data_IF_705260934853
#
_entry.id   IF_705260934853
#
_cell.length_a   1.000
_cell.length_b   1.000
_cell.length_c   1.000
_cell.angle_alpha   90.00
_cell.angle_beta   90.00
_cell.angle_gamma   90.00
#
_symmetry.space_group_name_H-M   'P 1'
#
loop_
_entity.id
_entity.type
_entity.pdbx_description
1 polymer ?
#
# COMPACT_ATOMS: atom_id res chain seq x y z
N UNK A 1 -16.38 -51.58 87.83
CA UNK A 1 -15.51 -50.60 87.42
C UNK A 1 -14.54 -50.26 86.02
N UNK A 2 -14.68 -49.15 85.01
CA UNK A 2 -13.72 -48.96 84.24
C UNK A 2 -13.68 -47.19 83.96
N UNK A 3 -12.45 -47.08 84.29
CA UNK A 3 -11.88 -45.39 84.17
C UNK A 3 -11.44 -45.98 83.15
N UNK A 4 -11.89 -45.49 82.22
CA UNK A 4 -11.09 -44.74 80.63
C UNK A 4 -10.50 -43.48 80.69
N UNK A 5 -9.01 -43.86 80.62
CA UNK A 5 -8.57 -42.59 80.65
C UNK A 5 -8.11 -42.23 79.13
N UNK A 6 -9.08 -41.17 79.12
CA UNK A 6 -8.56 -40.55 77.36
C UNK A 6 -7.53 -39.46 77.41
N UNK A 7 -6.35 -40.87 76.98
CA UNK A 7 -4.89 -39.80 77.24
C UNK A 7 -5.02 -38.57 75.67
N UNK A 8 -4.74 -37.74 76.03
CA UNK A 8 -4.59 -36.08 75.40
C UNK A 8 -3.53 -36.44 74.62
N UNK A 9 -3.63 -36.20 73.43
CA UNK A 9 -2.74 -35.72 72.30
C UNK A 9 -2.64 -34.86 71.88
N UNK A 10 -1.43 -34.40 73.12
CA UNK A 10 -1.17 -32.74 72.75
C UNK A 10 -0.48 -32.74 71.28
N UNK A 11 -0.58 -32.42 70.67
CA UNK A 11 -0.08 -32.03 69.78
C UNK A 11 0.80 -30.69 69.69
N UNK A 12 1.78 -31.07 70.18
CA UNK A 12 3.08 -30.28 70.42
C UNK A 12 3.78 -29.90 68.93
N UNK A 13 3.10 -29.21 68.12
CA UNK A 13 3.54 -28.73 67.09
C UNK A 13 4.65 -27.71 67.50
N UNK A 14 6.19 -27.96 67.78
CA UNK A 14 7.13 -27.45 68.10
C UNK A 14 6.59 -25.99 67.61
N UNK A 15 6.32 -24.79 67.91
CA UNK A 15 5.88 -23.62 67.89
C UNK A 15 7.11 -22.78 67.13
N UNK A 16 8.17 -23.16 67.94
CA UNK A 16 9.86 -22.32 67.66
C UNK A 16 10.81 -22.66 66.48
N UNK A 17 11.05 -21.84 65.52
CA UNK A 17 11.47 -22.26 64.19
C UNK A 17 13.17 -22.29 65.19
N UNK A 18 14.11 -23.63 64.29
CA UNK A 18 15.69 -22.61 64.73
C UNK A 18 15.97 -21.88 64.14
N UNK A 19 17.34 -21.26 64.30
CA UNK A 19 17.87 -20.09 63.87
C UNK A 19 18.33 -20.32 62.54
N UNK A 20 18.93 -21.79 62.45
CA UNK A 20 19.03 -21.58 60.93
C UNK A 20 17.83 -21.39 60.10
N UNK A 21 16.83 -22.04 59.85
CA UNK A 21 15.63 -22.26 59.79
C UNK A 21 14.54 -21.19 59.70
N UNK A 22 14.83 -19.88 60.94
CA UNK A 22 14.50 -18.79 60.51
C UNK A 22 15.56 -17.72 59.73
N UNK A 23 16.60 -17.88 59.58
CA UNK A 23 17.55 -17.39 58.54
C UNK A 23 17.03 -18.01 57.40
N UNK A 24 16.74 -19.02 57.00
CA UNK A 24 16.29 -19.27 55.64
C UNK A 24 14.97 -19.00 54.79
N UNK A 25 14.12 -19.13 55.84
CA UNK A 25 12.53 -18.09 55.78
C UNK A 25 12.92 -16.76 55.73
N UNK A 26 14.01 -15.98 56.37
CA UNK A 26 14.32 -14.81 55.57
C UNK A 26 14.68 -14.36 54.09
N UNK A 27 15.63 -15.42 53.63
CA UNK A 27 16.72 -14.95 52.67
C UNK A 27 15.40 -16.02 51.51
N UNK A 28 14.62 -16.70 51.76
CA UNK A 28 13.06 -17.13 50.84
C UNK A 28 12.34 -15.93 50.66
N UNK A 29 11.88 -15.39 52.05
CA UNK A 29 10.81 -14.29 52.26
C UNK A 29 11.62 -12.72 51.15
N UNK A 30 12.93 -12.35 51.56
CA UNK A 30 13.47 -11.60 50.58
C UNK A 30 13.59 -11.89 49.10
N UNK A 31 14.17 -13.02 48.53
CA UNK A 31 14.08 -13.55 47.26
C UNK A 31 12.78 -13.39 46.51
N UNK A 32 11.54 -13.68 47.45
CA UNK A 32 10.28 -13.51 46.76
C UNK A 32 9.94 -11.89 46.90
N UNK A 33 10.52 -11.19 48.15
CA UNK A 33 10.49 -9.85 47.43
C UNK A 33 10.62 -9.72 46.20
N UNK A 34 12.06 -9.48 45.94
CA UNK A 34 13.19 -8.77 44.90
C UNK A 34 11.93 -9.69 43.41
N UNK A 35 11.67 -11.03 43.29
CA UNK A 35 10.98 -11.38 42.06
C UNK A 35 9.44 -10.67 42.61
N UNK A 36 9.04 -10.25 42.62
CA UNK A 36 7.73 -9.82 43.25
C UNK A 36 7.87 -8.11 42.44
N UNK A 37 9.50 -7.79 43.20
CA UNK A 37 9.10 -6.02 42.55
C UNK A 37 9.76 -6.19 41.09
N UNK A 38 11.13 -7.24 40.65
CA UNK A 38 10.87 -7.77 39.18
C UNK A 38 9.61 -7.83 38.23
N UNK A 39 8.66 -8.61 38.52
CA UNK A 39 7.68 -8.89 37.97
C UNK A 39 6.96 -7.42 37.43
N UNK A 40 6.86 -6.54 38.73
CA UNK A 40 6.24 -5.50 39.16
C UNK A 40 6.88 -4.72 37.71
N UNK A 41 8.29 -4.49 37.49
CA UNK A 41 8.57 -3.33 36.50
C UNK A 41 8.74 -4.40 35.18
N UNK A 42 8.77 -5.42 35.04
CA UNK A 42 8.66 -6.34 33.85
C UNK A 42 7.03 -5.69 33.13
N UNK A 43 6.13 -5.74 34.01
CA UNK A 43 4.74 -5.57 33.76
C UNK A 43 4.57 -4.12 33.37
N UNK A 44 5.44 -3.24 34.36
CA UNK A 44 5.71 -1.53 33.82
C UNK A 44 5.94 -1.32 32.49
N UNK A 45 7.19 -2.11 32.27
CA UNK A 45 8.00 -1.96 30.56
C UNK A 45 7.17 -2.50 29.20
N UNK A 46 6.26 -3.73 29.84
CA UNK A 46 5.35 -4.11 29.04
C UNK A 46 3.95 -3.11 28.77
N UNK A 47 3.68 -2.14 29.46
CA UNK A 47 2.89 -1.53 29.33
C UNK A 47 3.51 -0.07 28.68
N UNK A 48 4.16 0.06 29.07
CA UNK A 48 5.02 1.09 28.28
C UNK A 48 5.65 1.19 26.92
N UNK A 49 6.10 -0.29 26.30
CA UNK A 49 6.16 -0.93 24.79
C UNK A 49 4.61 -0.75 24.18
N UNK A 50 3.22 -1.38 24.88
CA UNK A 50 2.71 -1.38 24.66
C UNK A 50 1.73 0.19 24.06
N UNK A 51 1.94 1.17 25.42
CA UNK A 51 1.23 2.36 24.83
C UNK A 51 2.71 3.21 23.55
N UNK A 52 3.68 2.90 23.42
CA UNK A 52 4.73 2.92 22.16
C UNK A 52 4.28 2.92 20.77
N UNK A 53 3.61 1.63 21.14
CA UNK A 53 3.57 0.65 19.57
C UNK A 53 1.60 1.54 19.51
N UNK A 54 1.21 1.45 19.94
CA UNK A 54 -0.44 1.91 19.81
C UNK A 54 -0.29 3.64 19.52
N UNK A 55 0.68 4.03 20.01
CA UNK A 55 1.46 5.71 19.38
C UNK A 55 1.61 5.79 18.10
N UNK A 56 3.03 4.61 17.60
CA UNK A 56 3.18 4.31 16.37
C UNK A 56 2.40 4.13 15.14
N UNK A 57 0.77 3.18 16.06
CA UNK A 57 0.14 2.69 14.52
C UNK A 57 -1.01 3.85 14.68
N UNK A 58 -1.13 4.58 15.51
CA UNK A 58 -2.23 5.65 15.18
C UNK A 58 -1.84 7.18 14.28
N UNK A 59 0.18 6.89 14.68
CA UNK A 59 0.81 7.94 13.64
C UNK A 59 0.61 7.63 11.98
N UNK A 60 1.22 6.68 12.03
CA UNK A 60 0.96 5.39 10.28
C UNK A 60 0.15 5.53 9.82
N UNK A 61 -1.28 5.15 10.55
CA UNK A 61 -2.52 5.02 9.67
C UNK A 61 -3.72 6.70 9.76
N UNK A 62 -2.65 7.81 10.56
CA UNK A 62 -3.68 9.08 10.10
C UNK A 62 -2.20 9.45 9.18
N UNK A 63 -0.89 9.27 9.03
CA UNK A 63 -0.32 9.51 7.64
C UNK A 63 -0.42 8.52 6.47
N UNK A 64 -0.82 7.56 5.92
CA UNK A 64 -1.46 7.24 5.12
C UNK A 64 -2.75 7.50 4.69
N UNK A 65 -3.86 7.44 5.33
CA UNK A 65 -4.95 8.28 5.21
C UNK A 65 -4.77 9.77 4.64
N UNK A 66 -4.02 10.70 5.45
CA UNK A 66 -3.36 12.11 4.84
C UNK A 66 -3.25 11.68 3.26
N UNK A 67 -2.06 11.20 3.00
CA UNK A 67 -1.66 10.77 1.72
C UNK A 67 -2.43 9.95 0.66
N UNK A 68 -3.06 9.10 1.09
CA UNK A 68 -4.70 8.50 0.45
C UNK A 68 -5.42 10.18 -0.03
N UNK A 69 -5.66 10.82 0.67
CA UNK A 69 -6.60 11.96 0.52
C UNK A 69 -5.68 12.98 -0.54
N UNK A 70 -4.70 13.57 -0.22
CA UNK A 70 -3.65 14.17 -0.95
C UNK A 70 -3.94 13.93 -2.38
N UNK A 71 -3.56 11.89 -2.79
CA UNK A 71 -3.71 11.50 -3.68
C UNK A 71 -4.80 12.07 -5.19
N UNK A 72 -5.83 11.88 -3.89
CA UNK A 72 -7.21 11.76 -4.09
C UNK A 72 -7.62 12.80 -4.90
N UNK A 73 -7.30 14.38 -4.12
CA UNK A 73 -6.87 15.55 -4.67
C UNK A 73 -6.16 15.61 -5.24
N UNK A 74 -5.08 15.18 -5.80
CA UNK A 74 -4.24 15.15 -7.11
C UNK A 74 -4.99 14.91 -8.66
N UNK A 75 -5.64 13.70 -8.56
CA UNK A 75 -6.37 13.05 -8.89
C UNK A 75 -7.81 13.95 -10.00
N UNK A 76 -8.35 14.56 -8.83
CA UNK A 76 -9.59 15.56 -8.73
C UNK A 76 -8.89 16.97 -9.56
N UNK A 77 -7.29 18.04 -9.11
CA UNK A 77 -6.89 18.78 -9.78
C UNK A 77 -6.20 18.31 -11.33
N UNK A 78 -6.11 16.80 -11.70
CA UNK A 78 -5.66 16.41 -13.00
C UNK A 78 -6.96 16.52 -13.74
N UNK A 79 -7.93 15.86 -13.48
CA UNK A 79 -9.52 16.09 -14.13
C UNK A 79 -10.03 17.36 -14.34
N UNK A 80 -9.22 18.56 -13.61
CA UNK A 80 -9.51 19.77 -14.07
C UNK A 80 -8.78 20.61 -15.28
N UNK A 81 -7.24 19.76 -14.56
CA UNK A 81 -6.32 20.84 -15.30
C UNK A 81 -5.11 20.02 -15.37
N UNK A 82 -4.94 19.24 -16.20
CA UNK A 82 -4.14 17.75 -16.04
C UNK A 82 -3.05 18.37 -16.21
N UNK A 83 -1.84 19.25 -16.39
CA UNK A 83 -0.68 20.35 -16.27
C UNK A 83 -0.60 19.82 -15.01
N UNK A 84 -1.44 20.81 -14.65
CA UNK A 84 -1.62 21.01 -12.78
C UNK A 84 -1.21 19.97 -11.94
N UNK A 85 -2.62 19.23 -12.37
CA UNK A 85 -2.58 17.86 -11.49
C UNK A 85 -1.40 17.36 -11.32
N UNK A 86 -0.63 16.77 -12.26
CA UNK A 86 0.49 16.08 -12.61
C UNK A 86 1.75 17.16 -11.47
N UNK A 87 1.82 18.37 -11.65
CA UNK A 87 2.78 18.94 -10.67
C UNK A 87 2.06 18.99 -9.57
N UNK A 88 1.02 19.00 -8.98
CA UNK A 88 0.91 19.23 -7.84
C UNK A 88 1.23 17.35 -6.79
N UNK A 89 0.79 16.31 -7.55
CA UNK A 89 1.08 14.84 -7.53
C UNK A 89 2.60 14.82 -7.23
N UNK A 90 3.46 15.74 -8.21
CA UNK A 90 5.48 15.60 -8.34
C UNK A 90 5.60 16.29 -6.78
N UNK A 91 5.32 17.91 -6.84
CA UNK A 91 5.59 18.25 -5.48
C UNK A 91 5.43 17.73 -4.12
N UNK A 92 4.14 17.37 -4.70
CA UNK A 92 3.66 16.83 -2.75
C UNK A 92 4.14 15.09 -2.70
N UNK A 93 5.23 14.22 -3.69
CA UNK A 93 5.92 13.33 -3.58
C UNK A 93 4.92 12.47 -3.78
N UNK A 94 3.90 12.55 -4.46
CA UNK A 94 3.09 11.31 -4.56
C UNK A 94 2.78 10.37 -5.95
N UNK A 95 4.12 11.03 -6.63
CA UNK A 95 4.06 10.76 -8.14
C UNK A 95 5.17 10.88 -8.65
N UNK A 96 6.36 10.00 -9.41
CA UNK A 96 7.70 10.55 -9.45
C UNK A 96 7.28 11.23 -10.74
N UNK A 97 8.21 12.82 -10.72
CA UNK A 97 8.61 13.38 -12.33
C UNK A 97 8.89 12.87 -14.10
N UNK A 98 8.90 11.38 -13.66
CA UNK A 98 9.42 10.54 -14.54
C UNK A 98 8.51 10.66 -15.91
N UNK A 99 8.38 10.14 -17.21
CA UNK A 99 7.70 10.00 -18.21
C UNK A 99 7.10 8.42 -17.68
N UNK A 100 8.01 7.80 -17.16
CA UNK A 100 7.59 6.37 -17.35
C UNK A 100 6.40 6.19 -16.04
N UNK A 101 6.98 6.91 -14.83
CA UNK A 101 5.71 7.06 -13.84
C UNK A 101 4.46 7.69 -13.97
N UNK A 102 4.51 8.67 -14.29
CA UNK A 102 3.64 9.14 -15.01
C UNK A 102 2.77 8.50 -16.02
N UNK A 103 3.09 7.65 -16.98
CA UNK A 103 2.56 6.88 -18.32
C UNK A 103 1.85 6.09 -17.15
N UNK A 104 2.68 4.80 -16.36
CA UNK A 104 1.90 4.06 -15.95
C UNK A 104 0.82 4.52 -14.66
N UNK A 105 0.62 5.78 -14.09
CA UNK A 105 -0.54 6.59 -13.64
C UNK A 105 -1.43 7.09 -14.50
N UNK A 106 -1.42 7.13 -15.07
CA UNK A 106 -2.41 7.48 -16.60
C UNK A 106 -2.91 6.13 -16.79
N UNK A 107 -2.21 5.29 -16.94
CA UNK A 107 -2.51 3.93 -17.71
C UNK A 107 -3.13 3.14 -16.52
N UNK A 108 -2.94 3.35 -15.31
CA UNK A 108 -3.72 2.89 -14.29
C UNK A 108 -4.81 3.07 -14.15
N UNK A 109 -5.49 4.64 -14.92
CA UNK A 109 -6.92 5.42 -15.22
C UNK A 109 -8.16 5.45 -14.27
N UNK A 110 -7.51 4.89 -12.65
CA UNK A 110 -8.56 4.78 -12.18
C UNK A 110 -9.09 6.16 -11.39
N UNK A 111 -10.01 6.91 -11.47
CA UNK A 111 -10.57 7.77 -10.89
C UNK A 111 -10.01 8.92 -11.96
N UNK A 112 -9.42 9.21 -13.09
CA UNK A 112 -9.18 9.87 -14.04
C UNK A 112 -9.92 10.02 -15.12
N UNK A 113 -9.99 11.45 -15.68
CA UNK A 113 -10.75 11.53 -16.96
C UNK A 113 -10.01 11.17 -17.84
N UNK A 114 -10.96 10.32 -18.95
CA UNK A 114 -10.38 10.03 -20.15
C UNK A 114 -9.87 11.29 -21.10
N UNK A 115 -10.71 12.28 -21.14
CA UNK A 115 -10.21 13.53 -21.40
C UNK A 115 -9.49 14.44 -21.41
N UNK A 116 -9.18 14.54 -20.12
CA UNK A 116 -8.10 15.04 -19.70
C UNK A 116 -6.59 14.17 -19.82
N UNK A 117 -6.57 12.57 -19.92
CA UNK A 117 -5.48 12.32 -19.88
C UNK A 117 -4.95 12.37 -21.44
N UNK A 118 -5.69 12.15 -22.29
CA UNK A 118 -5.83 12.49 -24.31
C UNK A 118 -5.65 14.06 -23.87
N UNK A 119 -5.78 14.78 -23.51
CA UNK A 119 -5.68 16.29 -23.48
C UNK A 119 -3.88 16.74 -23.19
N UNK A 120 -3.63 15.84 -21.62
CA UNK A 120 -2.46 15.61 -21.46
C UNK A 120 -1.59 15.00 -22.22
N UNK A 121 -1.55 14.14 -23.30
CA UNK A 121 -0.52 13.43 -23.53
C UNK A 121 -0.83 13.85 -25.75
N UNK A 122 -1.74 14.62 -25.57
CA UNK A 122 -1.15 15.18 -26.46
C UNK A 122 -0.81 16.60 -27.29
N UNK A 123 0.14 17.23 -25.72
CA UNK A 123 1.03 18.07 -25.89
C UNK A 123 2.12 17.54 -26.74
N UNK A 124 2.59 18.99 -26.77
CA UNK A 124 4.16 18.61 -27.93
C UNK A 124 5.33 19.04 -27.21
N UNK A 125 5.37 19.04 -25.71
CA UNK A 125 6.35 18.68 -25.08
C UNK A 125 6.98 17.87 -24.63
N UNK A 126 8.74 17.85 -24.72
CA UNK A 126 9.02 16.58 -24.55
C UNK A 126 8.64 15.54 -23.42
N UNK A 127 8.20 16.26 -22.34
CA UNK A 127 7.99 15.19 -21.00
C UNK A 127 6.45 14.79 -21.60
N UNK A 128 5.68 15.12 -22.24
CA UNK A 128 4.46 14.42 -22.57
C UNK A 128 4.68 13.82 -24.19
N UNK A 129 5.60 13.79 -24.75
CA UNK A 129 5.55 13.27 -26.07
C UNK A 129 6.13 11.96 -25.48
N UNK A 130 7.33 11.41 -24.62
CA UNK A 130 8.17 10.84 -23.52
C UNK A 130 6.88 9.91 -23.12
N UNK A 131 6.10 10.69 -22.27
CA UNK A 131 4.91 9.64 -21.47
C UNK A 131 3.57 9.11 -22.69
N UNK A 132 3.31 9.90 -23.55
CA UNK A 132 2.83 8.98 -24.41
C UNK A 132 3.60 7.57 -25.30
N UNK A 133 4.73 7.81 -25.59
CA UNK A 133 5.75 6.75 -26.06
C UNK A 133 5.54 5.71 -24.56
N UNK A 134 5.54 5.59 -23.38
CA UNK A 134 5.90 5.28 -22.03
C UNK A 134 4.31 4.57 -21.91
N UNK A 135 3.56 5.44 -22.24
CA UNK A 135 2.03 4.85 -22.40
C UNK A 135 1.27 3.81 -23.27
N UNK A 136 2.06 3.74 -24.69
CA UNK A 136 1.93 3.22 -25.71
C UNK A 136 2.50 2.12 -25.57
N UNK A 137 3.83 2.08 -24.71
CA UNK A 137 5.11 0.21 -24.16
C UNK A 137 3.84 -0.07 -23.39
N UNK A 138 3.05 0.61 -22.73
CA UNK A 138 2.06 -0.24 -21.32
C UNK A 138 1.40 -1.16 -21.90
N UNK A 139 0.62 -0.56 -22.84
CA UNK A 139 -0.46 -0.99 -23.89
C UNK A 139 0.11 -2.22 -24.52
N UNK A 140 1.54 -2.21 -25.22
CA UNK A 140 1.71 -3.49 -25.40
C UNK A 140 2.04 -4.65 -24.86
N UNK A 141 2.46 -4.46 -23.47
CA UNK A 141 2.43 -5.44 -22.65
C UNK A 141 1.11 -6.09 -21.81
N UNK A 142 0.26 -5.38 -21.64
CA UNK A 142 -1.43 -6.18 -21.81
C UNK A 142 -1.99 -6.59 -22.84
N UNK A 143 -1.54 -6.56 -24.13
CA UNK A 143 -1.95 -7.31 -25.16
C UNK A 143 -1.29 -8.37 -25.12
N UNK A 144 0.28 -8.24 -24.94
CA UNK A 144 1.01 -9.51 -24.89
C UNK A 144 0.36 -10.59 -24.16
N UNK A 145 0.24 -10.14 -22.44
CA UNK A 145 -0.50 -11.13 -21.47
C UNK A 145 -1.63 -11.70 -21.81
N UNK A 146 -2.75 -11.04 -22.46
CA UNK A 146 -4.11 -11.88 -23.11
C UNK A 146 -3.56 -12.47 -23.97
N UNK A 147 -3.01 -12.14 -24.57
CA UNK A 147 -2.86 -12.35 -26.18
C UNK A 147 -1.84 -13.97 -26.07
N UNK A 148 -0.99 -14.16 -25.06
CA UNK A 148 -0.07 -15.04 -24.19
C UNK A 148 -1.38 -16.33 -23.58
N UNK A 149 -2.16 -15.77 -22.76
CA UNK A 149 -3.39 -16.78 -22.51
C UNK A 149 -4.31 -17.50 -23.68
N UNK A 150 -4.47 -16.44 -24.92
CA UNK A 150 -4.92 -16.50 -25.86
C UNK A 150 -4.37 -17.70 -26.69
N UNK A 151 -3.26 -17.55 -26.82
CA UNK A 151 -2.25 -18.36 -28.05
C UNK A 151 -1.85 -19.60 -27.33
N UNK A 152 -2.31 -20.22 -26.44
CA UNK A 152 -2.03 -21.99 -26.18
C UNK A 152 -3.53 -22.41 -26.60
N UNK A 153 -4.23 -21.80 -27.86
CA UNK A 153 -5.08 -22.31 -28.52
C UNK A 153 -5.14 -21.80 -30.13
N UNK A 154 -4.66 -20.77 -30.36
CA UNK A 154 -4.26 -21.22 -31.88
C UNK A 154 -3.04 -20.58 -32.69
N UNK A 155 -2.56 -21.49 -32.98
CA UNK A 155 -0.93 -20.67 -33.80
C UNK A 155 -1.38 -20.12 -35.27
N UNK A 156 -0.58 -18.89 -35.36
CA UNK A 156 -0.52 -18.23 -36.72
C UNK A 156 -1.82 -17.83 -37.47
N UNK A 157 -2.24 -16.35 -36.44
CA UNK A 157 -2.48 -14.96 -37.90
C UNK A 157 -2.36 -13.85 -37.57
N UNK A 158 -2.31 -13.54 -36.23
CA UNK A 158 -2.86 -11.86 -36.18
C UNK A 158 -1.55 -11.75 -35.40
N UNK A 159 -0.33 -11.36 -35.03
CA UNK A 159 0.72 -11.09 -34.28
C UNK A 159 1.07 -9.69 -34.52
N UNK A 160 0.65 -8.89 -35.95
CA UNK A 160 0.85 -7.90 -36.04
C UNK A 160 -0.01 -6.69 -36.48
N UNK A 161 -1.07 -7.01 -36.14
CA UNK A 161 -2.40 -6.02 -36.92
C UNK A 161 -2.07 -4.86 -35.44
N UNK A 162 -2.68 -5.36 -34.45
CA UNK A 162 -2.75 -4.85 -33.60
C UNK A 162 -1.69 -3.59 -33.11
N UNK A 163 -0.28 -4.84 -32.79
CA UNK A 163 0.82 -3.84 -32.40
C UNK A 163 1.15 -2.78 -33.41
N UNK A 164 1.12 -3.15 -34.61
CA UNK A 164 1.03 -2.22 -35.51
C UNK A 164 -0.18 -0.65 -35.72
N UNK A 165 -1.03 -0.84 -35.18
CA UNK A 165 -2.04 0.70 -34.77
C UNK A 165 -1.39 1.25 -33.82
N UNK A 166 -0.90 0.66 -33.22
CA UNK A 166 -0.51 1.79 -31.41
C UNK A 166 0.72 2.30 -32.04
N UNK A 167 1.09 1.74 -32.43
CA UNK A 167 2.89 2.25 -33.36
C UNK A 167 2.96 3.58 -34.26
N UNK A 168 1.53 3.10 -35.10
CA UNK A 168 1.50 4.12 -36.34
C UNK A 168 0.25 5.36 -35.71
N UNK A 169 -0.10 4.86 -34.84
CA UNK A 169 -0.59 6.14 -33.87
C UNK A 169 -0.09 7.00 -33.56
N UNK A 170 1.84 6.82 -32.75
CA UNK A 170 2.18 7.50 -32.70
C UNK A 170 3.48 7.87 -33.44
N UNK A 171 3.79 7.45 -34.64
CA UNK A 171 3.83 7.81 -35.61
C UNK A 171 3.65 9.04 -36.39
N UNK A 172 2.16 8.57 -36.55
CA UNK A 172 1.01 9.82 -36.93
C UNK A 172 1.42 10.93 -35.85
N UNK A 173 1.03 10.90 -34.99
CA UNK A 173 1.29 12.14 -34.16
C UNK A 173 2.36 12.71 -34.11
N UNK A 174 3.47 12.28 -34.44
CA UNK A 174 5.03 13.03 -34.47
C UNK A 174 5.25 13.52 -35.91
N UNK A 175 4.37 13.15 -37.27
CA UNK A 175 4.20 13.29 -38.04
C UNK A 175 3.29 14.57 -38.61
N UNK A 176 2.19 14.77 -38.37
CA UNK A 176 1.51 15.49 -38.23
C UNK A 176 1.40 17.51 -37.55
N UNK A 177 1.68 18.01 -38.90
CA UNK A 177 2.51 19.22 -37.83
C UNK A 177 1.12 20.07 -38.31
N UNK A 178 -0.50 20.15 -37.84
CA UNK A 178 -1.56 20.73 -38.40
C UNK A 178 -2.95 20.34 -37.93
N UNK A 179 -3.43 21.07 -37.03
CA UNK A 179 -4.14 21.23 -36.72
C UNK A 179 -5.58 19.99 -36.45
N UNK A 180 -5.59 19.23 -35.57
CA UNK A 180 -6.07 17.90 -35.16
C UNK A 180 -6.01 17.46 -33.74
N UNK A 181 -5.69 18.40 -32.41
CA UNK A 181 -6.20 18.53 -30.99
C UNK A 181 -7.85 17.46 -30.70
N UNK A 182 -8.66 17.69 -31.78
CA UNK A 182 -9.66 17.04 -31.30
C UNK A 182 -9.56 15.98 -31.94
N UNK A 183 -9.22 15.08 -33.09
CA UNK A 183 -9.07 14.11 -33.53
C UNK A 183 -8.37 13.24 -32.72
N UNK A 184 -7.13 13.90 -32.10
CA UNK A 184 -6.00 12.79 -31.54
C UNK A 184 -7.13 12.36 -29.71
N UNK A 185 -8.01 13.41 -29.16
CA UNK A 185 -8.50 13.17 -28.28
C UNK A 185 -9.60 11.82 -28.28
N UNK A 186 -10.32 12.30 -29.77
CA UNK A 186 -10.96 11.32 -30.12
C UNK A 186 -10.31 10.13 -30.40
N UNK A 187 -9.62 9.90 -30.81
CA UNK A 187 -8.63 8.65 -31.38
C UNK A 187 -8.36 7.62 -30.46
N UNK A 188 -7.65 8.57 -28.82
CA UNK A 188 -6.71 7.76 -27.77
C UNK A 188 -7.89 7.23 -27.29
N UNK A 189 -9.03 7.92 -27.21
CA UNK A 189 -10.35 7.96 -26.64
C UNK A 189 -11.11 6.22 -27.46
N UNK A 190 -10.59 6.22 -28.75
CA UNK A 190 -11.13 5.13 -29.53
C UNK A 190 -10.20 4.02 -29.52
N UNK A 191 -9.26 4.25 -29.62
CA UNK A 191 -8.11 3.04 -29.94
C UNK A 191 -7.10 2.88 -29.11
N UNK A 192 -6.96 3.28 -27.94
CA UNK A 192 -6.11 3.24 -26.98
C UNK A 192 -6.42 2.86 -25.70
N UNK A 193 -7.73 3.50 -25.68
CA UNK A 193 -8.74 2.66 -24.34
C UNK A 193 -9.13 1.45 -24.57
N UNK A 194 -8.86 0.56 -24.37
CA UNK A 194 -9.40 -1.27 -24.54
C UNK A 194 -10.86 -1.35 -24.25
N UNK A 195 -11.58 -1.56 -24.63
CA UNK A 195 -13.22 -1.80 -24.43
C UNK A 195 -12.93 -2.35 -22.91
N UNK A 196 -12.05 -3.09 -21.93
CA UNK A 196 -12.09 -3.74 -21.26
C UNK A 196 -11.91 -2.60 -20.23
N UNK A 197 -11.89 -1.74 -20.29
CA UNK A 197 -11.33 -0.48 -19.54
C UNK A 197 -13.13 0.65 -19.62
N UNK A 198 -13.71 -0.09 -21.06
CA UNK A 198 -15.49 1.07 -20.78
C UNK A 198 -15.98 -0.19 -19.66
N UNK A 199 -15.78 -1.43 -19.73
CA UNK A 199 -16.73 -2.39 -19.37
C UNK A 199 -16.60 -2.52 -17.57
N UNK A 200 -15.48 -1.76 -17.04
CA UNK A 200 -15.54 -1.76 -15.59
C UNK A 200 -16.66 -0.71 -14.92
N UNK A 201 -17.30 0.08 -15.42
CA UNK A 201 -18.39 0.72 -14.69
C UNK A 201 -19.89 0.98 -15.49
N UNK A 202 -20.21 0.04 -15.79
CA UNK A 202 -21.49 0.08 -15.70
C UNK A 202 -22.20 -0.64 -14.51
#
# INVERSE_FOLDING_TARGET
MGKGRVGKWKCCVSSDFTADERMEIESIKMYKKDLLDDIQKLKSEIDDVMAQILSFESAEENKDLERNKQFSNGKKKFNMDPKKGISYLVENKLLDGSAQSIAEFLYKGEGLNKTAIGEFLGEREELHLQTLKMFVELHKFSDLNLVQALRDKKKHSDRTTVNKRSHLLYQTFLTDNSDTRECFSASVHSCFIPRELVLKHE
#
